data_IF_712068296335
#
_entry.id   IF_712068296335
#
_cell.length_a   1.000
_cell.length_b   1.000
_cell.length_c   1.000
_cell.angle_alpha   90.00
_cell.angle_beta   90.00
_cell.angle_gamma   90.00
#
_symmetry.space_group_name_H-M   'P 1'
#
loop_
_entity.id
_entity.type
_entity.pdbx_description
1 polymer ?
#
# COMPACT_ATOMS: atom_id res chain seq x y z
N UNK A 1 -23.98 -7.97 33.86
CA UNK A 1 -24.77 -6.57 33.69
C UNK A 1 -24.06 -6.06 32.79
N UNK A 2 -24.67 -5.82 31.74
CA UNK A 2 -24.32 -5.30 30.49
C UNK A 2 -22.80 -4.46 30.41
N UNK A 3 -22.18 -4.81 29.71
CA UNK A 3 -21.00 -3.75 29.35
C UNK A 3 -20.86 -3.19 28.10
N UNK A 4 -22.03 -2.22 28.18
CA UNK A 4 -22.32 -1.18 26.70
C UNK A 4 -21.31 -0.70 26.22
N UNK A 5 -21.04 -1.82 25.07
CA UNK A 5 -19.97 -1.91 24.22
C UNK A 5 -19.46 -0.48 23.15
N UNK A 6 -18.70 0.15 23.91
CA UNK A 6 -18.34 1.56 23.77
C UNK A 6 -18.49 1.94 21.80
N UNK A 7 -19.43 2.31 21.12
CA UNK A 7 -19.33 2.46 20.20
C UNK A 7 -18.39 3.25 19.43
N UNK A 8 -16.92 2.84 19.54
CA UNK A 8 -15.72 3.84 19.02
C UNK A 8 -15.26 3.59 17.08
N UNK A 9 -16.82 3.74 16.08
CA UNK A 9 -16.00 4.28 15.21
C UNK A 9 -15.75 5.75 15.13
N UNK A 10 -15.03 6.74 13.92
CA UNK A 10 -15.33 7.78 13.88
C UNK A 10 -16.48 8.60 13.89
N UNK A 11 -16.75 9.60 13.87
CA UNK A 11 -17.81 10.12 13.53
C UNK A 11 -18.14 10.11 12.34
N UNK A 12 -16.82 10.58 11.76
CA UNK A 12 -17.21 10.40 9.53
C UNK A 12 -17.26 8.96 9.88
N UNK A 13 -16.46 7.52 9.98
CA UNK A 13 -17.06 6.74 9.50
C UNK A 13 -18.82 6.72 9.60
N UNK A 14 -19.52 7.01 10.75
CA UNK A 14 -20.93 6.65 10.69
C UNK A 14 -21.67 7.18 10.10
N UNK A 15 -21.31 8.72 9.75
CA UNK A 15 -21.39 9.82 8.78
C UNK A 15 -21.53 9.05 7.42
N UNK A 16 -20.58 8.48 6.95
CA UNK A 16 -20.36 8.19 5.72
C UNK A 16 -21.40 7.05 5.08
N UNK A 17 -21.37 5.64 6.44
CA UNK A 17 -22.09 4.51 6.34
C UNK A 17 -23.57 4.58 6.58
N UNK A 18 -23.97 5.86 7.53
CA UNK A 18 -25.53 6.49 7.63
C UNK A 18 -25.73 6.84 5.96
N UNK A 19 -24.93 8.01 5.64
CA UNK A 19 -25.54 7.93 3.92
C UNK A 19 -25.58 7.16 2.95
N UNK A 20 -24.79 6.02 3.26
CA UNK A 20 -24.98 5.02 2.26
C UNK A 20 -26.11 4.12 2.39
N UNK A 21 -27.10 4.27 3.61
CA UNK A 21 -28.38 3.61 4.00
C UNK A 21 -29.11 4.23 3.12
N UNK A 22 -29.56 5.39 3.95
CA UNK A 22 -30.35 6.56 3.54
C UNK A 22 -30.41 6.69 1.75
N UNK A 23 -29.34 7.46 1.72
CA UNK A 23 -28.85 8.06 -0.13
C UNK A 23 -28.15 7.23 -0.83
N UNK A 24 -28.53 6.24 -1.28
CA UNK A 24 -27.88 5.18 -2.21
C UNK A 24 -26.96 5.52 -3.25
N UNK A 25 -27.57 6.94 -3.74
CA UNK A 25 -26.88 7.84 -5.08
C UNK A 25 -25.43 8.09 -3.95
N UNK A 26 -25.07 8.27 -3.05
CA UNK A 26 -24.04 9.02 -2.25
C UNK A 26 -22.79 8.03 -2.32
N UNK A 27 -23.18 6.47 -2.61
CA UNK A 27 -22.28 5.30 -2.21
C UNK A 27 -21.85 4.62 -3.67
N UNK A 28 -21.72 4.81 -5.09
CA UNK A 28 -22.09 4.29 -5.91
C UNK A 28 -21.40 3.09 -6.37
N UNK A 29 -21.54 1.92 -7.08
CA UNK A 29 -20.76 1.12 -7.28
C UNK A 29 -19.94 1.74 -8.32
N UNK A 30 -18.63 0.70 -8.06
CA UNK A 30 -17.07 0.86 -9.55
C UNK A 30 -17.74 0.90 -10.48
N UNK A 31 -17.46 1.54 -11.62
CA UNK A 31 -16.26 2.06 -11.20
C UNK A 31 -16.55 3.64 -11.32
N UNK A 32 -17.57 3.72 -10.04
CA UNK A 32 -17.33 5.69 -9.33
C UNK A 32 -16.38 6.03 -8.64
N UNK A 33 -15.80 7.07 -8.84
CA UNK A 33 -14.93 7.37 -7.83
C UNK A 33 -15.14 7.74 -5.96
N UNK A 34 -14.80 6.69 -5.41
CA UNK A 34 -15.74 7.20 -3.98
C UNK A 34 -14.07 7.51 -3.14
N UNK A 35 -13.88 8.67 -2.20
CA UNK A 35 -12.43 8.33 -1.81
C UNK A 35 -12.47 7.54 -0.31
N UNK A 36 -11.21 7.08 -0.45
CA UNK A 36 -10.64 5.53 0.23
C UNK A 36 -11.41 5.88 1.82
N UNK A 37 -11.36 7.21 2.02
CA UNK A 37 -11.63 6.73 3.93
C UNK A 37 -13.47 6.68 3.51
N UNK A 38 -14.10 6.93 2.95
CA UNK A 38 -15.81 6.37 2.53
C UNK A 38 -15.35 5.53 2.69
N UNK A 39 -14.77 4.97 1.65
CA UNK A 39 -14.67 3.34 1.15
C UNK A 39 -14.60 2.94 2.54
N UNK A 40 -13.53 3.02 3.38
CA UNK A 40 -12.93 2.47 4.56
C UNK A 40 -14.19 2.22 5.75
N UNK A 41 -14.42 3.39 5.59
CA UNK A 41 -15.47 3.81 7.49
C UNK A 41 -16.66 2.98 6.63
N UNK A 42 -17.95 2.91 5.30
CA UNK A 42 -18.74 1.62 4.65
C UNK A 42 -18.16 0.67 5.15
N UNK A 43 -17.25 -0.01 4.66
CA UNK A 43 -16.68 -1.27 5.04
C UNK A 43 -16.96 -1.81 6.13
N UNK A 44 -15.80 -0.87 7.24
CA UNK A 44 -15.91 -1.35 8.66
C UNK A 44 -17.49 -1.38 9.25
N UNK A 45 -18.28 -0.46 9.13
CA UNK A 45 -19.46 -0.22 9.77
C UNK A 45 -20.67 -1.62 9.13
N UNK A 46 -20.70 -1.88 7.92
CA UNK A 46 -21.12 -2.54 6.82
C UNK A 46 -20.74 -4.16 7.23
N UNK A 47 -19.43 -4.22 7.97
CA UNK A 47 -19.11 -5.82 8.49
C UNK A 47 -19.57 -5.97 9.90
N UNK A 48 -19.52 -4.90 10.88
CA UNK A 48 -20.04 -4.50 12.18
C UNK A 48 -21.32 -5.21 12.30
N UNK A 49 -22.28 -4.36 11.14
CA UNK A 49 -23.96 -4.36 11.30
C UNK A 49 -24.22 -5.55 10.32
N UNK A 50 -23.23 -6.13 9.64
CA UNK A 50 -23.67 -7.15 8.81
C UNK A 50 -25.02 -6.66 7.51
N UNK A 51 -24.09 -5.59 7.08
CA UNK A 51 -25.13 -5.05 5.14
C UNK A 51 -24.04 -5.33 4.82
N UNK A 52 -24.89 -7.00 4.51
CA UNK A 52 -23.67 -7.36 3.37
C UNK A 52 -23.90 -6.99 1.53
N UNK A 53 -24.71 -6.14 1.80
CA UNK A 53 -24.57 -4.98 -0.06
C UNK A 53 -24.03 -4.44 -0.03
N UNK A 54 -23.50 -3.64 1.34
CA UNK A 54 -22.55 -2.00 1.01
C UNK A 54 -21.37 -2.60 1.30
N UNK A 55 -20.92 -3.67 2.38
CA UNK A 55 -19.73 -4.41 2.46
C UNK A 55 -18.98 -4.70 1.13
N UNK A 56 -20.41 -6.09 0.22
CA UNK A 56 -19.92 -6.15 -1.43
C UNK A 56 -19.09 -5.39 -2.33
N UNK A 57 -20.30 -4.54 -2.25
CA UNK A 57 -19.60 -2.81 -2.77
C UNK A 57 -17.97 -2.38 -2.24
N UNK A 58 -17.93 -2.08 -1.01
CA UNK A 58 -17.06 -1.67 -0.57
C UNK A 58 -15.70 -2.25 -1.05
N UNK A 59 -15.97 -3.50 -0.98
CA UNK A 59 -14.76 -4.72 -0.77
C UNK A 59 -14.37 -4.54 -2.82
N UNK A 60 -15.22 -4.43 -3.53
CA UNK A 60 -15.21 -4.02 -4.84
C UNK A 60 -13.96 -3.14 -5.05
N UNK A 61 -14.77 -1.98 -4.44
CA UNK A 61 -13.71 -0.37 -4.49
C UNK A 61 -12.30 -1.09 -4.12
N UNK A 62 -12.11 -1.57 -2.51
CA UNK A 62 -10.90 -2.28 -2.45
C UNK A 62 -10.13 -2.74 -3.63
N UNK A 63 -10.86 -3.79 -3.69
CA UNK A 63 -10.28 -4.65 -5.30
C UNK A 63 -9.92 -4.26 -6.26
N UNK A 64 -10.49 -3.74 -6.47
CA UNK A 64 -10.52 -2.65 -8.28
C UNK A 64 -9.03 -2.13 -8.11
N UNK A 65 -9.48 -1.46 -6.66
CA UNK A 65 -8.39 0.41 -6.80
C UNK A 65 -6.92 -0.18 -6.79
N UNK A 66 -6.81 -1.45 -5.53
CA UNK A 66 -5.50 -2.00 -5.02
C UNK A 66 -5.44 -3.22 -6.09
N UNK A 67 -3.68 -3.46 -6.17
CA UNK A 67 -3.17 -4.04 -6.89
C UNK A 67 -3.43 -5.33 -6.24
N UNK A 68 -3.57 -7.01 -6.88
CA UNK A 68 -3.69 -8.25 -6.01
C UNK A 68 -3.15 -8.83 -6.56
N UNK A 69 -2.33 -8.58 -7.99
CA UNK A 69 -1.23 -9.32 -8.67
C UNK A 69 0.52 -8.82 -8.01
N UNK A 70 1.62 -9.58 -8.65
CA UNK A 70 2.67 -8.72 -8.48
C UNK A 70 2.87 -8.01 -9.99
N UNK A 71 1.96 -8.34 -11.00
CA UNK A 71 2.28 -7.60 -12.71
C UNK A 71 1.64 -6.56 -12.17
N UNK A 72 0.12 -6.06 -11.87
CA UNK A 72 -0.79 -5.08 -11.63
C UNK A 72 0.26 -4.37 -10.44
N UNK A 73 0.97 -4.71 -9.49
CA UNK A 73 1.43 -3.85 -8.47
C UNK A 73 2.90 -3.33 -9.12
N UNK A 74 3.48 -4.42 -10.08
CA UNK A 74 4.54 -3.40 -10.89
C UNK A 74 4.43 -2.15 -11.62
N UNK A 75 2.93 -2.17 -12.58
CA UNK A 75 2.65 -1.19 -12.88
C UNK A 75 2.01 0.16 -12.17
N UNK A 76 1.67 -0.13 -10.88
CA UNK A 76 0.89 1.29 -10.09
C UNK A 76 2.06 2.55 -9.75
N UNK A 77 1.91 3.33 -10.41
CA UNK A 77 2.78 4.73 -10.49
C UNK A 77 2.58 4.98 -8.53
N UNK A 78 1.02 5.44 -7.83
CA UNK A 78 0.99 5.96 -7.14
C UNK A 78 -0.58 5.74 -6.26
N UNK A 79 -0.86 5.10 -5.37
CA UNK A 79 -1.78 4.58 -5.05
C UNK A 79 -3.06 6.08 -4.49
N UNK A 80 -2.16 6.90 -4.67
CA UNK A 80 -3.10 7.84 -3.67
C UNK A 80 -3.26 8.08 -2.31
N UNK A 81 -2.74 6.94 -1.87
CA UNK A 81 -3.51 6.58 -0.21
C UNK A 81 -2.13 6.60 0.02
N UNK A 82 -1.96 6.72 1.44
CA UNK A 82 -0.88 5.97 2.71
C UNK A 82 -0.95 4.11 2.26
N UNK A 83 0.18 3.85 2.63
CA UNK A 83 0.15 2.08 2.48
C UNK A 83 -0.54 1.07 3.52
N UNK A 84 -0.14 1.87 5.17
CA UNK A 84 -0.75 1.64 6.38
C UNK A 84 -2.07 1.94 6.60
N UNK A 85 -2.57 2.69 5.78
CA UNK A 85 -4.18 2.86 5.97
C UNK A 85 -4.57 1.68 5.21
N UNK A 86 -4.57 1.28 4.17
CA UNK A 86 -4.71 -0.20 3.56
C UNK A 86 -4.79 -1.23 4.02
N UNK A 87 -3.57 -1.59 4.61
CA UNK A 87 -3.04 -2.59 5.37
C UNK A 87 -3.61 -2.56 6.78
N UNK A 88 -3.77 -1.69 7.64
CA UNK A 88 -4.57 -1.57 8.56
C UNK A 88 -5.92 -2.14 8.54
N UNK A 89 -6.96 -1.27 7.54
CA UNK A 89 -7.85 -1.87 7.07
C UNK A 89 -8.28 -3.22 6.32
N UNK A 90 -7.05 -3.83 5.66
CA UNK A 90 -7.25 -4.85 5.25
C UNK A 90 -7.41 -6.11 6.54
N UNK A 91 -6.12 -5.46 7.47
CA UNK A 91 -6.20 -6.78 8.64
C UNK A 91 -7.87 -6.30 9.67
N UNK A 92 -7.98 -5.35 9.40
CA UNK A 92 -9.87 -4.96 10.54
C UNK A 92 -10.41 -5.55 9.79
N UNK A 93 -10.65 -5.98 8.60
CA UNK A 93 -11.94 -6.51 7.66
C UNK A 93 -11.76 -7.74 7.14
N UNK A 94 -10.49 -8.75 7.89
CA UNK A 94 -9.84 -9.37 6.74
C UNK A 94 -9.74 -9.83 5.18
N UNK A 95 -9.13 -8.94 4.95
CA UNK A 95 -9.39 -8.91 3.40
C UNK A 95 -7.48 -9.15 2.65
N UNK A 96 -7.47 -10.82 3.28
CA UNK A 96 -6.08 -11.13 2.91
C UNK A 96 -5.45 -10.65 1.58
N UNK A 97 -6.49 -10.81 0.70
CA UNK A 97 -6.06 -10.15 -0.84
C UNK A 97 -5.24 -9.61 -1.26
N UNK A 98 -5.95 -8.32 -0.56
CA UNK A 98 -4.80 -7.18 -0.42
C UNK A 98 -3.28 -6.91 0.27
N UNK A 99 -3.24 -7.86 1.17
CA UNK A 99 -2.16 -7.41 2.29
C UNK A 99 -0.79 -7.92 1.98
N UNK A 100 -0.73 -8.97 0.64
CA UNK A 100 1.03 -9.08 0.09
C UNK A 100 1.21 -7.84 -0.50
N UNK A 101 0.82 -6.93 -1.76
CA UNK A 101 0.94 -6.08 -2.10
C UNK A 101 1.34 -4.99 -1.67
N UNK A 102 0.92 -4.81 -0.39
CA UNK A 102 0.27 -3.44 0.86
C UNK A 102 1.12 -3.48 1.45
N UNK A 103 1.74 -4.93 1.88
CA UNK A 103 3.07 -5.08 2.73
C UNK A 103 4.48 -4.73 2.32
N UNK A 104 4.38 -5.10 0.87
CA UNK A 104 5.51 -4.36 -0.10
C UNK A 104 5.38 -3.05 0.04
N UNK A 105 4.35 -2.68 -0.82
CA UNK A 105 4.69 -1.01 -0.57
C UNK A 105 5.13 -0.70 0.95
N UNK A 106 4.79 -1.04 1.99
CA UNK A 106 4.82 -0.43 3.21
C UNK A 106 5.96 -0.52 3.33
N UNK A 107 7.50 -1.61 3.04
CA UNK A 107 8.26 -2.39 3.06
C UNK A 107 9.05 -0.88 2.48
N UNK A 108 8.70 -0.01 1.13
CA UNK A 108 9.40 0.64 0.28
C UNK A 108 9.15 2.10 0.86
N UNK A 109 7.99 1.83 1.99
CA UNK A 109 7.81 3.72 2.80
C UNK A 109 8.95 4.16 3.16
N UNK A 110 8.68 5.29 3.24
CA UNK A 110 10.05 6.17 4.08
C UNK A 110 9.77 5.08 5.43
N UNK A 111 11.56 5.03 5.88
CA UNK A 111 12.12 4.07 7.37
C UNK A 111 11.22 5.29 8.32
N UNK A 112 11.12 6.66 8.36
CA UNK A 112 10.75 7.66 9.49
C UNK A 112 9.42 6.47 10.05
N UNK A 113 8.75 7.00 8.72
CA UNK A 113 7.07 6.17 8.53
C UNK A 113 6.60 5.29 9.24
N UNK A 114 7.69 4.33 8.87
CA UNK A 114 7.66 2.81 9.58
C UNK A 114 7.55 2.63 10.77
N UNK A 115 8.94 3.54 11.61
CA UNK A 115 9.24 4.07 13.31
C UNK A 115 7.83 4.12 13.62
N UNK A 116 7.86 5.96 13.39
CA UNK A 116 7.22 7.22 13.79
C UNK A 116 5.42 6.83 13.12
N UNK A 117 5.13 6.04 11.97
CA UNK A 117 3.75 6.07 11.62
C UNK A 117 3.86 7.41 10.95
N UNK A 118 2.53 7.90 9.82
CA UNK A 118 2.73 8.69 9.22
C UNK A 118 1.12 9.36 9.81
N UNK A 119 1.06 10.86 9.46
CA UNK A 119 -0.55 11.25 9.82
C UNK A 119 -1.26 11.71 8.84
N UNK A 120 -2.71 11.48 8.78
CA UNK A 120 -3.59 10.77 8.08
C UNK A 120 -5.03 11.60 8.19
N UNK A 121 -5.63 12.16 7.98
CA UNK A 121 -7.17 12.80 8.03
C UNK A 121 -7.18 13.30 9.83
N UNK A 122 -6.05 13.90 10.38
CA UNK A 122 -5.76 15.00 11.28
C UNK A 122 -5.09 13.94 12.84
N UNK A 123 -4.79 12.25 11.91
CA UNK A 123 -4.68 11.21 13.38
C UNK A 123 -3.62 10.85 12.57
N UNK A 124 -2.53 9.75 13.80
CA UNK A 124 -1.48 9.37 13.55
C UNK A 124 -1.48 7.91 13.17
N UNK A 125 -1.15 7.31 12.25
CA UNK A 125 -1.35 6.29 11.84
C UNK A 125 -0.38 5.50 11.85
N UNK A 126 0.09 4.42 12.43
CA UNK A 126 0.70 3.48 12.70
C UNK A 126 0.60 2.46 11.79
N UNK A 127 1.22 1.67 11.36
CA UNK A 127 1.00 -0.20 11.31
C UNK A 127 0.84 -1.20 12.15
N UNK A 128 0.34 -1.97 12.13
CA UNK A 128 0.22 -3.38 13.15
C UNK A 128 1.69 -3.38 13.62
N UNK A 129 2.55 -3.61 15.21
CA UNK A 129 3.69 -4.04 15.58
C UNK A 129 4.21 -5.33 14.60
N UNK A 130 3.11 -6.41 14.28
CA UNK A 130 3.77 -7.36 13.56
C UNK A 130 4.33 -7.48 12.00
N UNK A 131 3.32 -6.18 11.57
CA UNK A 131 3.43 -5.96 10.23
C UNK A 131 4.57 -4.74 10.00
N UNK A 132 4.71 -3.98 11.13
CA UNK A 132 6.17 -3.25 11.07
C UNK A 132 7.26 -3.86 11.15
N UNK A 133 7.59 -4.86 11.72
CA UNK A 133 8.62 -5.60 12.12
C UNK A 133 9.13 -6.75 10.66
N UNK A 134 7.99 -7.06 10.05
CA UNK A 134 7.38 -8.18 8.85
C UNK A 134 8.23 -7.01 7.82
N UNK A 135 8.01 -6.01 7.80
CA UNK A 135 8.03 -4.80 6.62
C UNK A 135 9.37 -3.93 6.80
N UNK A 136 9.96 -4.15 8.24
CA UNK A 136 11.81 -4.21 8.51
C UNK A 136 12.50 -5.32 8.18
N UNK A 137 12.07 -6.43 8.68
CA UNK A 137 12.51 -7.21 8.22
C UNK A 137 12.84 -7.62 6.39
N UNK A 138 11.65 -7.33 6.09
CA UNK A 138 11.98 -7.29 4.03
C UNK A 138 11.85 -6.17 3.71
N UNK A 139 12.41 -5.16 4.23
CA UNK A 139 12.94 -3.98 4.03
C UNK A 139 14.68 -3.96 4.14
N UNK A 140 15.24 -4.84 4.92
CA UNK A 140 16.61 -5.18 4.72
C UNK A 140 16.88 -6.49 3.77
N UNK A 141 16.43 -7.24 3.47
CA UNK A 141 16.66 -8.52 2.81
C UNK A 141 16.28 -8.14 1.09
N UNK A 142 15.13 -7.23 0.89
CA UNK A 142 14.95 -6.61 -0.54
C UNK A 142 15.81 -5.08 -0.73
N UNK A 143 16.18 -4.51 -0.31
CA UNK A 143 17.48 -4.05 -0.06
C UNK A 143 19.22 -4.50 -0.46
N UNK A 144 19.24 -5.10 0.13
CA UNK A 144 20.70 -6.65 0.04
C UNK A 144 20.28 -7.22 -1.15
N UNK A 145 18.63 -8.15 -1.58
CA UNK A 145 19.08 -8.28 -2.33
C UNK A 145 18.88 -7.48 -3.73
N UNK A 146 18.30 -6.24 -4.14
CA UNK A 146 18.37 -5.20 -4.60
C UNK A 146 19.79 -4.69 -5.10
N UNK A 147 20.35 -4.67 -3.88
CA UNK A 147 21.95 -4.24 -3.97
C UNK A 147 22.46 -4.81 -4.44
N UNK A 148 23.06 -6.46 -4.44
CA UNK A 148 22.76 -7.24 -5.11
C UNK A 148 23.04 -7.10 -6.35
N UNK A 149 22.07 -7.37 -6.86
CA UNK A 149 21.73 -7.50 -8.02
C UNK A 149 21.84 -6.31 -9.01
N UNK A 150 21.59 -5.27 -8.37
CA UNK A 150 22.47 -3.68 -9.06
C UNK A 150 23.57 -3.74 -9.18
N UNK A 151 24.95 -4.46 -7.96
CA UNK A 151 25.88 -4.29 -8.14
C UNK A 151 26.48 -5.70 -9.27
N UNK A 152 25.91 -6.45 -9.29
CA UNK A 152 25.95 -7.52 -10.59
C UNK A 152 25.74 -6.92 -12.09
N UNK A 153 24.45 -6.16 -11.92
CA UNK A 153 24.56 -5.33 -13.14
C UNK A 153 25.67 -4.85 -13.48
N UNK A 154 26.01 -4.16 -12.34
CA UNK A 154 27.08 -2.76 -13.20
C UNK A 154 28.49 -3.38 -12.79
N UNK A 155 28.66 -4.18 -12.11
CA UNK A 155 29.84 -4.91 -12.20
C UNK A 155 30.13 -6.22 -13.06
N UNK A 156 29.67 -6.89 -12.84
CA UNK A 156 29.44 -7.61 -14.23
C UNK A 156 29.62 -7.71 -15.94
N UNK A 157 30.37 -8.25 -16.58
CA UNK A 157 30.62 -7.80 -17.82
C UNK A 157 29.25 -8.47 -18.94
N UNK A 158 28.40 -7.71 -18.92
CA UNK A 158 27.24 -8.36 -19.44
C UNK A 158 26.83 -8.05 -21.20
N UNK A 159 26.26 -8.80 -21.98
CA UNK A 159 26.42 -8.75 -23.16
C UNK A 159 25.01 -8.30 -23.54
N UNK A 160 24.45 -6.72 -23.25
CA UNK A 160 23.35 -6.15 -23.27
C UNK A 160 23.00 -6.08 -24.63
N UNK A 161 21.40 -7.00 -25.34
CA UNK A 161 21.03 -6.61 -26.26
C UNK A 161 20.86 -5.63 -26.92
N UNK A 162 21.44 -4.90 -28.25
CA UNK A 162 21.29 -4.05 -28.80
C UNK A 162 22.29 -3.02 -28.35
N UNK A 163 23.05 -3.91 -27.66
CA UNK A 163 24.76 -2.65 -27.19
C UNK A 163 25.62 -3.11 -28.41
N UNK A 164 25.94 -2.10 -29.40
CA UNK A 164 26.62 -2.21 -30.43
C UNK A 164 28.33 -2.17 -30.46
N UNK A 165 28.50 -2.27 -29.12
CA UNK A 165 30.18 -1.73 -28.52
C UNK A 165 30.02 -1.98 -27.00
N UNK A 166 30.17 -3.26 -26.37
CA UNK A 166 30.11 -4.13 -25.45
C UNK A 166 31.20 -3.05 -24.13
N UNK A 167 32.14 -2.67 -25.09
CA UNK A 167 33.17 -2.28 -23.73
C UNK A 167 32.99 -1.15 -24.03
N UNK A 168 32.11 -0.13 -24.46
CA UNK A 168 31.41 1.46 -23.86
C UNK A 168 30.62 1.57 -23.67
N UNK A 169 29.54 0.16 -23.00
CA UNK A 169 28.56 0.00 -22.48
C UNK A 169 28.93 -0.40 -21.28
N UNK A 170 30.05 -1.15 -21.16
CA UNK A 170 30.78 -1.22 -19.83
C UNK A 170 31.13 -0.02 -18.67
N UNK A 171 32.16 0.98 -19.82
CA UNK A 171 32.83 1.91 -19.68
C UNK A 171 31.55 3.39 -19.18
N UNK A 172 30.84 3.21 -19.87
CA UNK A 172 29.24 4.03 -19.66
C UNK A 172 28.69 3.75 -17.93
N UNK A 173 28.38 2.57 -18.04
CA UNK A 173 27.57 1.97 -16.12
C UNK A 173 29.02 2.25 -15.23
N UNK A 174 30.44 2.02 -15.79
CA UNK A 174 31.12 2.31 -14.48
C UNK A 174 31.36 4.17 -14.23
N UNK A 175 31.42 5.02 -15.19
CA UNK A 175 31.45 6.20 -15.24
C UNK A 175 30.14 6.73 -14.48
N UNK A 176 28.69 5.97 -14.80
CA UNK A 176 27.72 7.05 -14.38
C UNK A 176 27.86 6.51 -12.61
N UNK A 177 28.51 5.44 -11.91
CA UNK A 177 28.57 5.09 -10.96
C UNK A 177 29.71 5.63 -10.46
N UNK A 178 30.95 6.34 -10.78
CA UNK A 178 31.41 7.35 -10.09
C UNK A 178 30.73 8.66 -10.02
N UNK A 179 29.97 8.98 -11.03
CA UNK A 179 29.60 10.30 -11.02
C UNK A 179 28.37 10.53 -9.84
N UNK A 180 27.73 9.30 -9.02
CA UNK A 180 27.25 8.85 -8.36
C UNK A 180 27.51 8.62 -7.05
N UNK A 181 28.54 8.39 -6.63
CA UNK A 181 29.28 8.68 -5.64
C UNK A 181 29.71 10.10 -5.13
N UNK A 182 29.80 10.48 -6.25
CA UNK A 182 30.79 12.38 -5.70
C UNK A 182 29.88 12.88 -4.90
N UNK A 183 28.27 12.52 -5.40
CA UNK A 183 26.87 13.18 -4.89
C UNK A 183 26.65 13.03 -3.84
N UNK A 184 27.03 11.63 -2.79
CA UNK A 184 27.19 11.20 -1.55
C UNK A 184 27.71 11.60 -0.31
#
# INVERSE_FOLDING_TARGET
MENATHLVHSAFDTTCFLKAIFHYDLFDAWPAHVDFHVVAGVLRLSQKYQVEPLKKRALVHLTERFPTTLEQFGCMEEWGVHPFLVANLAREVSADWILPPTLAACAWADPVHLVLGTHSTGARVSLAPSDAILCLNARDELTAKWTISLLDFLWTPLEISGCTTPIQCLNSRITHRQEGELFR
#
